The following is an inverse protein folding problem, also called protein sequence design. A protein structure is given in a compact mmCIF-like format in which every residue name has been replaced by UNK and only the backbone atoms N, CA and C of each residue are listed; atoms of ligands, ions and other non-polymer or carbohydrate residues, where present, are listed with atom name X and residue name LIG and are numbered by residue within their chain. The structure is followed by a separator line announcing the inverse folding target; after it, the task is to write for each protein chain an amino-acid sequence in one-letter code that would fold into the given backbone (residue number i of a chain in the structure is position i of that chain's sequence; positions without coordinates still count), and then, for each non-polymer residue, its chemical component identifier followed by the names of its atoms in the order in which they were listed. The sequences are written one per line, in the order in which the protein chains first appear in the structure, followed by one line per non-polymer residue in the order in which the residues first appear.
data_IF_098132249498
#
_entry.id   IF_098132249498
#
_cell.length_a   1.000
_cell.length_b   1.000
_cell.length_c   1.000
_cell.angle_alpha   90.00
_cell.angle_beta   90.00
_cell.angle_gamma   90.00
#
_symmetry.space_group_name_H-M   'P 1'
#
loop_
_entity.id
_entity.type
_entity.pdbx_description
1 polymer ?
#
# COMPACT_ATOMS: atom_id res chain seq x y z
N UNK A 1 -5.64 -12.70 -5.96
CA UNK A 1 -6.69 -11.20 -6.60
C UNK A 1 -6.00 -10.43 -7.16
N UNK A 2 -6.99 -9.91 -8.29
CA UNK A 2 -6.34 -8.33 -9.68
C UNK A 2 -6.89 -6.70 -8.96
N UNK A 3 -6.72 -5.88 -8.12
CA UNK A 3 -7.45 -5.00 -7.79
C UNK A 3 -7.56 -4.17 -9.83
N UNK A 4 -8.92 -3.48 -9.31
CA UNK A 4 -8.66 -2.26 -10.66
C UNK A 4 -8.18 -1.36 -10.69
N UNK A 5 -7.62 -0.68 -11.53
CA UNK A 5 -6.88 0.52 -11.07
C UNK A 5 -7.33 1.36 -10.59
N UNK A 6 -8.06 1.72 -10.41
CA UNK A 6 -8.97 2.51 -9.16
C UNK A 6 -8.61 2.69 -7.73
N UNK A 7 -8.99 1.23 -7.61
CA UNK A 7 -8.71 0.48 -6.16
C UNK A 7 -7.14 0.36 -6.17
N UNK A 8 -6.31 0.13 -6.53
CA UNK A 8 -4.67 0.41 -6.65
C UNK A 8 -4.63 2.16 -6.35
N UNK A 9 -5.11 2.55 -7.36
CA UNK A 9 -4.98 4.40 -7.19
C UNK A 9 -5.11 4.79 -5.85
N UNK A 10 -6.15 3.93 -4.93
CA UNK A 10 -6.49 4.83 -3.64
C UNK A 10 -5.86 4.40 -2.74
N UNK A 11 -5.02 2.62 -3.00
CA UNK A 11 -4.37 2.23 -2.06
C UNK A 11 -3.42 2.78 -2.03
N UNK A 12 -2.44 3.30 -3.14
CA UNK A 12 -1.72 4.16 -3.23
C UNK A 12 -1.51 5.61 -2.56
N UNK A 13 -2.70 6.46 -2.84
CA UNK A 13 -3.06 8.23 -2.20
C UNK A 13 -3.18 7.56 -0.62
N UNK A 14 -3.45 6.45 -0.11
CA UNK A 14 -4.04 6.15 1.48
C UNK A 14 -2.33 5.83 2.02
N UNK A 15 -1.35 5.09 0.89
CA UNK A 15 0.05 5.07 2.11
C UNK A 15 0.87 6.23 1.54
N UNK A 16 0.77 7.32 0.44
CA UNK A 16 1.60 8.17 0.31
C UNK A 16 0.83 9.07 1.54
N UNK A 17 -0.64 9.02 1.93
CA UNK A 17 -1.06 9.71 2.94
C UNK A 17 -0.83 9.74 4.32
N UNK A 18 0.01 8.26 4.56
CA UNK A 18 0.50 8.33 5.99
C UNK A 18 2.27 8.21 5.72
N UNK A 19 3.10 8.28 4.43
CA UNK A 19 4.59 8.16 4.06
C UNK A 19 4.57 9.94 4.83
N UNK A 20 3.29 10.57 4.47
CA UNK A 20 3.90 12.05 4.11
C UNK A 20 3.25 12.45 5.87
N UNK A 21 2.43 12.18 6.69
CA UNK A 21 2.17 11.99 8.32
C UNK A 21 3.69 11.52 8.87
N UNK A 22 3.60 10.28 8.18
CA UNK A 22 5.30 10.05 9.20
C UNK A 22 6.05 10.96 9.27
N UNK A 23 6.30 11.58 7.97
CA UNK A 23 7.25 12.67 7.69
C UNK A 23 6.79 14.43 8.07
N UNK A 24 5.64 14.27 8.83
CA UNK A 24 4.96 15.42 9.62
C UNK A 24 4.98 16.26 8.55
N UNK A 25 4.19 15.67 7.39
CA UNK A 25 4.03 16.74 6.59
C UNK A 25 4.68 17.83 5.56
N UNK A 26 6.11 17.34 5.62
CA UNK A 26 7.16 18.44 5.29
C UNK A 26 6.59 19.02 3.76
N UNK A 27 7.14 19.63 3.72
CA UNK A 27 7.23 20.43 2.20
C UNK A 27 7.75 19.75 1.27
N UNK A 28 7.83 19.60 0.01
CA UNK A 28 8.77 18.68 -1.31
C UNK A 28 8.59 17.56 -1.55
N UNK A 29 7.81 16.72 -0.48
CA UNK A 29 8.03 14.99 0.01
C UNK A 29 7.16 14.37 -1.20
N UNK A 30 5.59 14.99 -1.44
CA UNK A 30 4.72 14.31 -1.84
C UNK A 30 5.02 13.52 -2.77
N UNK A 31 5.85 13.84 -4.03
CA UNK A 31 5.51 12.95 -5.62
C UNK A 31 6.95 11.48 -4.50
N UNK A 32 8.07 11.59 -4.19
CA UNK A 32 8.76 10.52 -3.59
C UNK A 32 7.83 9.63 -2.69
N UNK A 33 6.86 10.28 -1.77
CA UNK A 33 5.86 9.49 -1.05
C UNK A 33 5.07 8.88 -2.00
N UNK A 34 4.56 9.29 -3.25
CA UNK A 34 3.46 8.97 -3.97
C UNK A 34 4.32 7.11 -4.47
N UNK A 35 5.89 7.39 -5.12
CA UNK A 35 6.61 6.61 -5.95
C UNK A 35 7.00 5.52 -4.96
N UNK A 36 6.95 5.93 -3.26
CA UNK A 36 7.42 4.93 -2.35
C UNK A 36 5.84 4.05 -2.00
N UNK A 37 5.18 4.67 -2.03
CA UNK A 37 3.88 3.93 -1.84
C UNK A 37 3.31 2.98 -3.07
N UNK A 38 3.64 3.91 -4.32
CA UNK A 38 3.34 2.43 -5.68
C UNK A 38 4.16 1.40 -5.33
N UNK A 39 5.91 1.60 -5.15
CA UNK A 39 6.36 0.07 -5.13
C UNK A 39 6.35 -0.41 -4.22
N UNK A 40 5.61 -0.20 -3.09
CA UNK A 40 5.24 -1.33 -2.16
C UNK A 40 3.86 -1.92 -1.88
N UNK A 41 3.00 -1.00 -2.28
CA UNK A 41 1.33 -1.54 -3.02
C UNK A 41 1.94 -2.86 -4.29
N UNK A 42 2.61 -2.25 -5.27
CA UNK A 42 2.53 -3.26 -6.03
C UNK A 42 3.58 -4.64 -5.45
N UNK A 43 4.78 -4.41 -5.03
CA UNK A 43 5.20 -5.66 -3.81
C UNK A 43 3.96 -6.06 -3.22
N UNK A 44 3.21 -5.79 -2.27
CA UNK A 44 2.19 -6.32 -1.66
C UNK A 44 1.03 -6.99 -2.65
N UNK A 45 0.90 -6.32 -3.72
CA UNK A 45 -0.35 -7.46 -4.93
C UNK A 45 0.55 -8.31 -5.33
N UNK A 46 2.11 -8.12 -5.72
CA UNK A 46 2.21 -9.67 -6.15
C UNK A 46 2.12 -10.45 -5.36
N UNK A 47 3.23 -10.65 -3.86
CA UNK A 47 3.04 -11.14 -2.83
C UNK A 47 1.33 -12.12 -2.55
N UNK A 48 0.17 -10.98 -2.79
CA UNK A 48 -1.22 -11.36 -2.51
C UNK A 48 -1.71 -12.53 -3.67
N UNK A 49 -0.74 -11.83 -4.81
CA UNK A 49 -1.01 -12.93 -6.11
C UNK A 49 -0.74 -14.62 -6.07
N UNK A 50 1.16 -14.16 -5.40
CA UNK A 50 1.68 -15.64 -5.15
C UNK A 50 0.98 -16.99 -4.86
N UNK A 51 0.36 -15.77 -3.15
CA UNK A 51 -0.06 -16.59 -1.89
C UNK A 51 -1.39 -17.26 -2.46
N UNK A 52 -2.28 -16.96 -3.83
CA UNK A 52 -3.23 -16.79 -4.14
C UNK A 52 -4.81 -16.43 -3.36
N UNK A 53 -4.43 -15.11 -2.54
CA UNK A 53 -5.51 -14.89 -1.81
C UNK A 53 -6.52 -14.34 -2.80
N UNK A 54 -7.74 -14.57 -1.86
CA UNK A 54 -8.71 -14.36 -3.19
C UNK A 54 -9.52 -12.95 -2.67
N UNK A 55 -10.52 -12.14 -3.31
CA UNK A 55 -11.00 -10.86 -3.04
C UNK A 55 -11.59 -10.36 -1.51
N UNK A 56 -12.18 -11.66 -1.39
CA UNK A 56 -12.89 -12.21 -0.08
C UNK A 56 -12.10 -11.84 1.15
N UNK A 57 -11.09 -12.55 1.11
CA UNK A 57 -9.96 -12.71 1.98
C UNK A 57 -9.14 -11.07 2.31
N UNK A 58 -9.25 -10.59 1.29
CA UNK A 58 -8.64 -9.18 1.37
C UNK A 58 -9.38 -8.02 2.08
N UNK A 59 -10.27 -7.96 1.16
CA UNK A 59 -12.02 -7.26 1.87
C UNK A 59 -11.52 -7.48 3.47
N UNK A 60 -12.06 -8.55 4.14
CA UNK A 60 -12.09 -9.00 5.48
C UNK A 60 -11.15 -8.51 6.32
N UNK A 61 -9.57 -8.58 5.37
CA UNK A 61 -8.54 -7.62 6.23
C UNK A 61 -8.66 -6.39 5.95
N UNK A 62 -9.18 -5.39 4.73
CA UNK A 62 -9.14 -4.07 4.78
C UNK A 62 -7.79 -3.55 4.78
N UNK A 63 -8.02 -2.09 4.25
CA UNK A 63 -7.23 -1.38 3.94
C UNK A 63 -5.77 -0.78 5.32
N UNK A 64 -6.36 -0.92 6.22
CA UNK A 64 -5.49 -0.53 7.46
C UNK A 64 -4.86 -1.55 7.86
N UNK A 65 -4.89 -3.11 7.87
CA UNK A 65 -4.45 -4.30 8.00
C UNK A 65 -3.42 -4.18 6.82
N UNK A 66 -3.62 -3.93 5.45
CA UNK A 66 -2.65 -3.75 4.78
C UNK A 66 -1.48 -2.62 4.75
N UNK A 67 -1.87 -1.59 5.04
CA UNK A 67 -0.46 -0.84 5.97
C UNK A 67 0.43 -0.98 6.59
N UNK A 68 -0.75 -1.72 7.92
CA UNK A 68 0.39 -2.79 8.98
C UNK A 68 1.16 -3.87 8.36
N UNK A 69 0.64 -4.44 6.98
CA UNK A 69 1.48 -5.93 6.28
C UNK A 69 2.60 -5.16 5.56
N UNK A 70 2.56 -3.85 5.38
CA UNK A 70 3.77 -3.35 4.37
C UNK A 70 5.02 -2.34 5.46
N UNK A 71 4.60 -2.27 6.89
CA UNK A 71 5.44 -2.30 7.76
C UNK A 71 6.28 -3.18 8.53
N UNK A 72 5.86 -4.23 8.14
CA UNK A 72 6.55 -5.50 8.61
C UNK A 72 7.21 -5.99 7.20
N UNK A 73 7.89 -5.48 6.45
CA UNK A 73 8.34 -6.00 5.02
C UNK A 73 9.59 -5.05 4.86
N UNK A 74 9.68 -3.67 5.17
CA UNK A 74 10.94 -3.07 5.54
C UNK A 74 11.55 -3.48 6.86
N UNK A 75 11.16 -4.04 6.93
CA UNK A 75 12.05 -4.92 8.82
C UNK A 75 13.09 -6.48 8.54
N UNK A 76 12.84 -6.83 6.94
CA UNK A 76 14.24 -7.70 6.99
C UNK A 76 15.05 -7.11 5.91
#
# INVERSE_FOLDING_TARGET
MVPTATEREEMIAVAAYYLAEQRGFAHGGAGDDWLRAERGIDAMLAAIRERGVTRRQFERAGLRNALQLWQGIEAL
#
